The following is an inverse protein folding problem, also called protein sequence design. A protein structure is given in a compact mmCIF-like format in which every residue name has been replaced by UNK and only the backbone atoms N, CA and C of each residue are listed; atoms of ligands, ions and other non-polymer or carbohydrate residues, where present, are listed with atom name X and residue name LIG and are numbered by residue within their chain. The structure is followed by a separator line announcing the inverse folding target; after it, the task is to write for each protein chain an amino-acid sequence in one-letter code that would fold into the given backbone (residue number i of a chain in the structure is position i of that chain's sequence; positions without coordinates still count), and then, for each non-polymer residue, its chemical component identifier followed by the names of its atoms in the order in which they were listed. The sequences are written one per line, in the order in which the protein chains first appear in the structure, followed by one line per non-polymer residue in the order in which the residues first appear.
data_IF_933224125711
#
_entry.id   IF_933224125711
#
_cell.length_a   1.000
_cell.length_b   1.000
_cell.length_c   1.000
_cell.angle_alpha   90.00
_cell.angle_beta   90.00
_cell.angle_gamma   90.00
#
_symmetry.space_group_name_H-M   'P 1'
#
loop_
_entity.id
_entity.type
_entity.pdbx_description
1 polymer ?
#
# COMPACT_ATOMS: atom_id res chain seq x y z
N UNK A 1 -9.62 -6.82 12.23
CA UNK A 1 -10.03 -7.27 10.68
C UNK A 1 -9.45 -8.74 10.59
N UNK A 2 -9.23 -8.97 9.22
CA UNK A 2 -8.35 -10.15 8.69
C UNK A 2 -6.95 -9.53 8.43
N UNK A 3 -6.83 -8.56 8.50
CA UNK A 3 -5.45 -7.93 8.28
C UNK A 3 -4.64 -8.37 9.80
N UNK A 4 -5.11 -7.56 10.73
CA UNK A 4 -4.45 -7.72 12.27
C UNK A 4 -4.64 -9.10 12.72
N UNK A 5 -5.60 -10.03 12.23
CA UNK A 5 -5.09 -11.24 12.55
C UNK A 5 -4.61 -11.69 11.70
N UNK A 6 -3.99 -11.86 10.45
CA UNK A 6 -3.04 -12.77 9.59
C UNK A 6 -1.54 -11.86 10.43
N UNK A 7 -1.63 -10.48 10.67
CA UNK A 7 -0.12 -10.15 10.75
C UNK A 7 0.44 -11.03 12.47
N UNK A 8 -0.44 -10.98 13.40
CA UNK A 8 -0.24 -11.80 14.35
C UNK A 8 -0.25 -12.85 15.02
N UNK A 9 -0.86 -13.68 13.77
CA UNK A 9 -0.42 -15.27 13.75
C UNK A 9 0.64 -15.17 13.75
N UNK A 10 0.98 -16.08 14.55
CA UNK A 10 2.70 -17.02 15.23
C UNK A 10 3.47 -17.65 13.86
N UNK A 11 2.52 -17.84 13.09
CA UNK A 11 3.39 -18.64 11.37
C UNK A 11 3.84 -17.00 10.69
N UNK A 12 2.80 -16.16 11.22
CA UNK A 12 3.31 -14.99 10.07
C UNK A 12 5.34 -14.88 10.05
N UNK A 13 5.73 -14.96 8.94
CA UNK A 13 7.33 -14.79 8.82
C UNK A 13 7.79 -13.01 9.14
N UNK A 14 8.70 -12.52 8.99
CA UNK A 14 9.32 -11.54 9.38
C UNK A 14 9.33 -10.33 8.12
N UNK A 15 8.75 -10.78 7.36
CA UNK A 15 7.86 -9.94 6.21
C UNK A 15 6.32 -10.38 5.85
N UNK A 16 5.67 -9.52 5.64
CA UNK A 16 4.41 -9.85 5.00
C UNK A 16 4.39 -9.21 3.91
N UNK A 17 3.85 -9.92 3.22
CA UNK A 17 3.43 -9.35 1.75
C UNK A 17 1.86 -9.63 1.29
N UNK A 18 1.19 -8.12 0.73
CA UNK A 18 -0.21 -8.61 0.09
C UNK A 18 -0.43 -9.18 -0.77
N UNK A 19 -1.27 -10.31 -1.07
CA UNK A 19 -2.28 -10.61 -2.46
C UNK A 19 -3.38 -10.65 -2.54
N UNK A 20 -4.28 -10.29 -3.24
CA UNK A 20 -5.75 -9.65 -3.00
C UNK A 20 -6.38 -11.20 -3.53
N UNK A 21 -7.29 -11.84 -3.69
CA UNK A 21 -8.00 -13.35 -3.74
C UNK A 21 -8.33 -13.59 -4.93
N UNK A 22 -8.49 -12.33 -6.00
CA UNK A 22 -8.78 -12.70 -7.28
C UNK A 22 -7.32 -11.87 -8.17
N UNK A 23 -6.02 -11.76 -7.24
CA UNK A 23 -4.97 -10.58 -7.86
C UNK A 23 -4.03 -11.80 -8.13
N UNK A 24 -2.80 -11.90 -8.86
CA UNK A 24 -1.67 -11.99 -9.03
C UNK A 24 -0.59 -11.74 -9.08
N UNK A 25 0.86 -12.43 -8.63
CA UNK A 25 2.08 -11.93 -9.23
C UNK A 25 2.15 -11.88 -10.61
N UNK A 26 2.64 -10.87 -10.99
CA UNK A 26 3.44 -11.14 -12.17
C UNK A 26 4.22 -11.85 -12.80
N UNK A 27 4.85 -12.81 -11.95
CA UNK A 27 5.68 -13.89 -11.99
C UNK A 27 6.12 -14.79 -10.83
N UNK A 28 7.33 -15.72 -10.82
CA UNK A 28 7.78 -16.75 -9.94
C UNK A 28 8.41 -15.20 -8.73
N UNK A 29 8.81 -14.37 -9.24
CA UNK A 29 9.98 -13.58 -8.73
C UNK A 29 10.03 -12.40 -7.40
N UNK A 30 8.45 -11.82 -7.84
CA UNK A 30 8.55 -11.11 -6.88
C UNK A 30 8.56 -10.80 -5.83
N UNK A 31 8.23 -11.99 -4.61
CA UNK A 31 8.58 -12.52 -3.48
C UNK A 31 10.08 -12.04 -3.05
N UNK A 32 10.99 -12.55 -4.03
CA UNK A 32 12.11 -12.37 -3.83
C UNK A 32 12.94 -11.10 -3.98
N UNK A 33 12.48 -10.36 -5.23
CA UNK A 33 12.28 -8.91 -5.46
C UNK A 33 11.97 -8.07 -4.39
N UNK A 34 10.51 -8.34 -3.52
CA UNK A 34 10.27 -7.26 -2.71
C UNK A 34 11.69 -7.98 -1.03
N UNK A 35 12.10 -8.54 -0.68
CA UNK A 35 12.98 -8.94 0.41
C UNK A 35 14.18 -8.66 -0.08
N UNK A 36 14.64 -8.48 -1.26
CA UNK A 36 16.21 -8.10 -1.92
C UNK A 36 15.77 -6.67 -1.48
N UNK A 37 14.63 -5.91 -1.71
CA UNK A 37 14.36 -4.25 -1.62
C UNK A 37 14.02 -3.76 0.02
N UNK A 38 14.01 -4.59 0.81
CA UNK A 38 13.59 -4.47 1.81
C UNK A 38 15.38 -4.43 2.78
N UNK A 39 16.17 -5.03 2.14
CA UNK A 39 17.65 -5.27 2.64
C UNK A 39 18.07 -3.81 2.09
N UNK A 40 18.12 -3.92 0.71
CA UNK A 40 18.88 -2.78 -0.34
C UNK A 40 18.40 -1.50 0.02
N UNK A 41 17.05 -0.74 0.12
CA UNK A 41 16.85 0.25 0.46
C UNK A 41 16.61 0.32 1.92
N UNK A 42 17.19 -0.36 2.82
CA UNK A 42 16.51 -0.45 4.66
C UNK A 42 14.95 0.15 4.44
N UNK A 43 13.90 -0.53 4.20
CA UNK A 43 12.80 0.15 4.34
C UNK A 43 12.04 -0.54 5.32
N UNK A 44 10.82 -0.49 6.18
CA UNK A 44 10.37 -0.71 6.74
C UNK A 44 8.86 -1.09 6.03
N UNK A 45 8.73 -0.87 5.24
CA UNK A 45 7.58 -1.10 3.96
C UNK A 45 8.10 -0.86 2.42
N UNK A 46 8.04 -1.69 1.89
CA UNK A 46 8.22 -2.10 0.56
C UNK A 46 6.27 -1.70 -0.58
N UNK A 47 6.69 -0.82 -1.67
CA UNK A 47 5.40 -0.51 -2.53
C UNK A 47 5.82 -1.42 -3.67
N UNK A 48 5.47 -1.69 -4.31
CA UNK A 48 5.56 -2.48 -5.47
C UNK A 48 4.54 -1.56 -6.74
N UNK A 49 4.54 -2.02 -8.20
CA UNK A 49 3.90 -1.68 -9.19
C UNK A 49 2.85 -2.43 -9.85
N UNK A 50 1.94 -2.29 -10.31
CA UNK A 50 1.16 -3.16 -10.51
C UNK A 50 0.06 -3.00 -12.12
N UNK A 51 0.06 -4.00 -12.93
CA UNK A 51 -0.75 -3.43 -14.10
C UNK A 51 -2.27 -4.09 -14.22
N UNK A 52 -2.94 -3.41 -14.61
CA UNK A 52 -4.25 -3.56 -14.66
C UNK A 52 -4.45 -4.44 -15.63
N UNK A 53 -5.31 -5.67 -15.88
CA UNK A 53 -5.50 -6.63 -16.73
C UNK A 53 -6.96 -7.25 -16.24
N UNK A 54 -7.60 -7.92 -17.51
CA UNK A 54 -8.88 -8.30 -17.10
C UNK A 54 -8.29 -10.20 -17.28
N UNK A 55 -9.07 -11.02 -16.80
CA UNK A 55 -9.18 -12.48 -16.38
C UNK A 55 -8.00 -13.20 -17.42
N UNK A 56 -8.02 -12.89 -18.88
CA UNK A 56 -7.33 -13.53 -19.56
C UNK A 56 -6.07 -12.96 -19.60
N UNK A 57 -5.66 -11.84 -18.90
CA UNK A 57 -4.49 -11.25 -18.44
C UNK A 57 -3.87 -9.91 -19.63
N UNK A 58 -4.90 -9.54 -20.29
CA UNK A 58 -4.90 -8.29 -20.96
C UNK A 58 -4.76 -7.92 -20.80
N UNK A 59 -4.02 -6.68 -21.03
CA UNK A 59 -4.03 -4.92 -20.27
C UNK A 59 -4.91 -4.04 -20.75
N UNK A 60 -6.08 -3.58 -19.32
CA UNK A 60 -6.58 -2.98 -19.60
C UNK A 60 -5.92 -1.18 -18.77
N UNK A 61 -7.04 -0.20 -19.78
CA UNK A 61 -6.00 1.27 -19.47
C UNK A 61 -6.26 1.24 -17.56
N UNK A 62 -5.19 2.18 -16.83
CA UNK A 62 -4.09 2.80 -17.61
C UNK A 62 -3.31 1.94 -17.66
N UNK A 63 -2.58 0.57 -17.87
CA UNK A 63 -2.09 -0.48 -17.47
C UNK A 63 -1.35 -0.25 -16.67
N UNK A 64 0.25 0.05 -17.06
CA UNK A 64 1.14 -0.04 -15.41
C UNK A 64 1.03 1.22 -14.45
N UNK A 65 0.62 0.98 -13.28
CA UNK A 65 0.79 1.47 -12.04
C UNK A 65 2.11 1.66 -11.81
N UNK A 66 2.93 3.06 -11.44
CA UNK A 66 4.24 2.36 -11.11
C UNK A 66 3.97 3.71 -9.59
N UNK A 67 3.46 4.66 -10.24
CA UNK A 67 3.40 5.88 -8.95
C UNK A 67 5.49 6.54 -9.28
N UNK A 68 4.77 7.07 -10.57
CA UNK A 68 6.28 7.69 -10.74
C UNK A 68 6.56 9.12 -10.08
N UNK A 69 5.82 9.71 -9.51
CA UNK A 69 5.30 11.20 -8.40
C UNK A 69 6.30 10.64 -7.24
N UNK A 70 6.51 9.38 -7.22
CA UNK A 70 7.31 8.93 -5.83
C UNK A 70 8.43 9.64 -5.88
N UNK A 71 9.34 10.71 -5.68
CA UNK A 71 10.70 10.48 -5.65
C UNK A 71 11.29 10.95 -4.15
N UNK A 72 12.68 10.71 -4.46
CA UNK A 72 13.53 10.60 -3.09
C UNK A 72 13.17 12.05 -2.50
N UNK A 73 13.02 12.91 -3.04
CA UNK A 73 13.16 14.46 -2.68
C UNK A 73 12.03 14.31 -1.91
N UNK A 74 10.88 13.91 -1.90
CA UNK A 74 9.64 14.44 -1.09
C UNK A 74 9.78 13.79 0.09
N UNK A 75 10.65 12.18 0.45
CA UNK A 75 10.84 11.66 1.10
C UNK A 75 9.67 11.20 1.92
N UNK A 76 9.44 11.19 3.48
CA UNK A 76 8.31 10.68 3.98
C UNK A 76 6.99 11.31 3.95
N UNK A 77 6.92 12.47 3.13
CA UNK A 77 5.85 13.08 2.45
C UNK A 77 4.67 12.29 1.43
N UNK A 78 5.60 11.78 0.70
CA UNK A 78 5.58 10.69 -0.60
C UNK A 78 3.63 10.20 -0.34
N UNK A 79 3.69 9.24 0.70
CA UNK A 79 2.61 8.97 0.91
C UNK A 79 1.46 9.36 1.13
N UNK A 80 1.49 11.05 1.62
CA UNK A 80 0.55 12.30 1.70
C UNK A 80 0.24 12.30 0.06
N UNK A 81 1.04 12.41 -0.57
CA UNK A 81 0.65 13.61 -1.66
C UNK A 81 0.16 12.14 -3.03
N UNK A 82 0.27 10.95 -2.39
CA UNK A 82 -0.92 9.81 -3.39
C UNK A 82 -2.11 9.54 -3.11
N UNK A 83 -2.88 8.83 -3.80
CA UNK A 83 -4.29 8.93 -3.55
C UNK A 83 -4.53 7.15 -3.33
N UNK A 84 -3.13 6.61 -2.92
CA UNK A 84 -3.38 5.00 -2.90
C UNK A 84 -1.93 4.54 -2.77
N UNK A 85 -1.33 3.43 -2.60
CA UNK A 85 0.48 3.46 -2.36
C UNK A 85 0.32 2.35 -3.86
N UNK A 86 -0.52 1.69 -4.17
CA UNK A 86 -0.08 0.90 -5.37
C UNK A 86 -0.27 -0.62 -4.33
N UNK A 87 0.08 -1.48 -5.02
CA UNK A 87 0.43 -3.06 -5.43
C UNK A 87 1.52 -3.63 -5.78
N UNK A 88 1.93 -4.61 -5.06
CA UNK A 88 1.66 -5.24 -3.77
C UNK A 88 2.79 -4.28 -2.96
N UNK A 89 1.83 -4.71 -1.61
CA UNK A 89 2.55 -4.02 -0.31
C UNK A 89 2.95 -5.13 0.52
N UNK A 90 4.20 -4.62 1.52
CA UNK A 90 4.93 -5.64 1.78
C UNK A 90 5.67 -4.46 3.22
N UNK A 91 5.49 -5.43 4.00
CA UNK A 91 5.23 -4.40 5.29
C UNK A 91 6.56 -5.65 6.76
N UNK A 92 7.54 -4.94 7.10
CA UNK A 92 8.09 -5.47 8.11
C UNK A 92 6.82 -6.11 9.41
N UNK A 93 6.73 -7.07 9.42
CA UNK A 93 5.69 -7.57 10.15
C UNK A 93 6.04 -7.05 11.91
N UNK A 94 7.22 -6.85 12.54
CA UNK A 94 7.15 -6.44 13.91
C UNK A 94 6.58 -4.45 14.00
N UNK A 95 7.13 -4.18 13.27
CA UNK A 95 6.31 -2.77 13.19
C UNK A 95 4.71 -2.86 12.68
N UNK A 96 4.52 -3.16 11.97
CA UNK A 96 3.25 -4.08 11.38
C UNK A 96 2.10 -4.11 12.67
N UNK A 97 2.53 -5.04 13.30
CA UNK A 97 2.09 -5.60 14.62
C UNK A 97 2.17 -4.36 15.60
N UNK A 98 3.26 -3.79 15.63
CA UNK A 98 3.06 -2.57 16.55
C UNK A 98 2.38 -1.32 16.14
N UNK A 99 2.03 -0.76 14.90
CA UNK A 99 1.09 0.03 14.37
C UNK A 99 0.09 -0.30 14.30
N UNK A 100 -0.89 -2.11 13.70
CA UNK A 100 -2.66 -2.44 13.60
C UNK A 100 -3.16 -1.75 12.81
N UNK A 101 -3.45 -2.23 12.20
CA UNK A 101 -4.31 -2.03 10.41
C UNK A 101 -5.55 -1.17 11.36
N UNK A 102 -6.28 -0.28 10.34
CA UNK A 102 -7.29 -0.02 11.45
C UNK A 102 -8.64 -0.62 11.08
N UNK A 103 -9.47 -1.04 12.26
CA UNK A 103 -10.96 -1.97 12.05
C UNK A 103 -11.77 -0.93 11.03
N UNK A 104 -11.59 -1.14 9.96
CA UNK A 104 -12.72 -0.48 8.50
C UNK A 104 -12.32 -1.13 7.44
N UNK A 105 -13.06 -0.92 6.54
CA UNK A 105 -13.42 -1.86 5.31
C UNK A 105 -12.94 -1.28 3.95
N UNK A 106 -11.96 0.44 4.09
CA UNK A 106 -11.91 0.87 3.52
C UNK A 106 -10.59 1.57 3.56
N UNK A 107 -9.65 2.02 2.80
CA UNK A 107 -8.19 2.92 3.04
C UNK A 107 -7.70 2.42 4.51
N UNK A 108 -7.88 1.56 5.06
CA UNK A 108 -6.75 0.63 6.15
C UNK A 108 -5.55 0.02 5.81
N UNK A 109 -5.02 0.25 4.48
CA UNK A 109 -3.93 0.01 3.79
C UNK A 109 -3.12 0.99 3.73
N UNK A 110 -4.13 2.13 3.28
CA UNK A 110 -3.80 3.35 3.03
C UNK A 110 -3.29 4.23 4.55
N UNK A 111 -3.42 4.09 5.87
CA UNK A 111 -3.84 4.61 6.53
C UNK A 111 -2.79 4.06 7.64
N UNK A 112 -2.18 2.46 7.13
CA UNK A 112 -1.50 1.65 7.75
C UNK A 112 0.11 2.37 6.77
N UNK A 113 0.01 2.93 5.52
CA UNK A 113 1.02 3.18 5.00
C UNK A 113 1.20 4.67 5.20
N UNK A 114 0.13 5.74 5.34
CA UNK A 114 0.93 6.76 6.21
C UNK A 114 1.52 7.16 7.54
N UNK A 115 0.89 5.77 8.47
CA UNK A 115 1.38 5.61 9.66
C UNK A 115 2.96 4.91 9.96
N UNK A 116 3.19 4.14 9.01
CA UNK A 116 4.55 4.11 8.58
C UNK A 116 5.42 4.91 8.09
N UNK A 117 5.34 5.72 6.60
CA UNK A 117 5.58 6.75 6.53
C UNK A 117 6.72 8.01 7.30
N UNK A 118 5.46 7.81 8.45
CA UNK A 118 5.60 8.93 9.57
C UNK A 118 7.31 9.19 10.32
N UNK A 119 7.45 7.64 10.15
CA UNK A 119 9.03 6.96 11.33
C UNK A 119 9.55 6.47 10.84
N UNK A 120 9.49 5.85 9.19
CA UNK A 120 10.15 5.01 8.74
C UNK A 120 10.03 4.73 6.72
N UNK A 121 11.04 4.44 6.96
CA UNK A 121 11.28 4.22 5.15
C UNK A 121 10.19 3.61 4.59
N UNK A 122 9.59 4.03 3.88
CA UNK A 122 8.94 3.24 2.50
C UNK A 122 9.73 3.07 1.14
N UNK A 123 10.10 1.66 1.06
CA UNK A 123 11.17 1.79 -0.65
C UNK A 123 10.14 1.29 -1.70
N UNK A 124 10.66 1.74 -2.73
CA UNK A 124 9.87 1.19 -4.06
C UNK A 124 10.24 0.40 -4.85
N UNK A 125 9.14 -0.13 -5.69
CA UNK A 125 9.84 -0.90 -7.10
C UNK A 125 9.13 -0.42 -8.23
N UNK A 126 9.76 -0.05 -8.91
CA UNK A 126 8.96 -0.02 -10.50
C UNK A 126 8.61 -0.50 -11.81
N UNK A 127 9.69 -1.59 -11.43
CA UNK A 127 9.13 -3.27 -12.44
C UNK A 127 7.74 -3.52 -11.58
N UNK A 128 7.20 -4.01 -12.64
CA UNK A 128 5.48 -4.85 -12.72
C UNK A 128 6.04 -5.75 -11.76
N UNK A 129 5.26 -5.98 -10.54
CA UNK A 129 5.44 -7.02 -9.78
C UNK A 129 3.81 -7.84 -9.45
N UNK A 130 2.95 -7.22 -10.14
CA UNK A 130 1.76 -7.78 -9.64
C UNK A 130 0.86 -7.12 -10.48
N UNK A 131 -0.38 -8.31 -10.76
CA UNK A 131 -1.64 -8.02 -12.04
C UNK A 131 -2.71 -7.62 -11.29
N UNK A 132 -3.05 -6.69 -11.26
CA UNK A 132 -4.43 -6.28 -10.60
C UNK A 132 -5.71 -6.86 -11.66
N UNK A 133 -6.30 -8.04 -11.12
CA UNK A 133 -7.42 -8.30 -12.50
C UNK A 133 -8.79 -7.54 -12.11
N UNK A 134 -9.08 -7.38 -12.92
CA UNK A 134 -10.43 -6.42 -13.07
C UNK A 134 -11.89 -6.99 -13.35
N UNK A 135 -12.33 -6.91 -13.04
CA UNK A 135 -14.08 -7.24 -13.39
C UNK A 135 -15.17 -6.97 -12.57
N UNK A 136 -16.83 -7.13 -13.17
CA UNK A 136 -17.67 -6.65 -12.93
C UNK A 136 -18.15 -6.60 -11.16
N UNK A 137 -17.30 -7.63 -10.65
CA UNK A 137 -17.25 -7.97 -9.06
C UNK A 137 -16.73 -7.42 -8.38
N UNK A 138 -15.70 -6.71 -8.77
CA UNK A 138 -14.41 -6.09 -7.84
C UNK A 138 -15.66 -5.01 -7.14
N UNK A 139 -14.64 -4.80 -5.35
CA UNK A 139 -15.35 -3.70 -5.27
C UNK A 139 -15.73 -2.59 -4.74
N UNK A 140 -14.83 -1.94 -6.11
CA UNK A 140 -14.58 -0.47 -6.62
C UNK A 140 -14.83 -0.42 -8.46
N UNK A 141 -15.34 -1.28 -8.98
CA UNK A 141 -15.66 -1.34 -10.10
C UNK A 141 -16.63 -0.07 -10.71
N UNK A 142 -17.67 0.05 -9.89
CA UNK A 142 -18.73 0.15 -10.23
C UNK A 142 -19.52 1.32 -8.79
N UNK A 143 -18.58 2.38 -8.40
CA UNK A 143 -18.92 3.00 -7.35
C UNK A 143 -19.56 4.31 -7.80
N UNK A 144 -20.67 5.05 -7.20
CA UNK A 144 -21.95 5.80 -7.54
C UNK A 144 -20.62 7.38 -6.92
N UNK A 145 -20.72 8.09 -7.35
CA UNK A 145 -20.17 9.65 -7.20
C UNK A 145 -19.97 9.56 -5.65
N UNK A 146 -21.55 9.74 -5.53
CA UNK A 146 -21.28 9.96 -3.53
C UNK A 146 -20.24 9.01 -2.99
N UNK A 147 -20.13 7.89 -3.45
CA UNK A 147 -19.03 7.01 -2.77
C UNK A 147 -17.77 7.04 -2.86
N UNK A 148 -17.93 7.46 -4.40
CA UNK A 148 -16.31 8.16 -4.51
C UNK A 148 -15.93 9.22 -3.78
N UNK A 149 -16.69 10.52 -3.67
CA UNK A 149 -17.07 11.90 -2.30
C UNK A 149 -16.19 11.07 -1.40
N UNK A 150 -17.28 10.18 -0.67
CA UNK A 150 -17.30 10.06 0.65
C UNK A 150 -15.76 8.75 0.61
N UNK A 151 -15.46 8.26 0.03
CA UNK A 151 -14.04 7.71 -0.05
C UNK A 151 -12.87 8.57 0.02
N UNK A 152 -12.82 9.64 -0.80
CA UNK A 152 -11.90 10.71 -0.77
C UNK A 152 -11.87 11.20 0.30
N UNK A 153 -12.97 11.80 0.66
CA UNK A 153 -12.88 12.49 1.78
C UNK A 153 -12.54 11.78 3.76
N UNK A 154 -13.32 10.60 3.22
CA UNK A 154 -12.32 9.85 4.18
C UNK A 154 -10.35 9.77 4.35
N UNK A 155 -10.26 9.43 2.88
CA UNK A 155 -8.44 9.98 2.62
C UNK A 155 -7.85 11.15 3.47
N UNK A 156 -8.60 12.57 3.08
CA UNK A 156 -8.15 13.58 3.29
C UNK A 156 -8.03 13.52 4.79
N UNK A 157 -9.31 13.47 5.38
CA UNK A 157 -9.14 13.15 6.98
C UNK A 157 -7.90 12.22 7.41
N UNK A 158 -7.44 11.33 7.20
CA UNK A 158 -6.45 10.42 7.06
C UNK A 158 -5.14 10.84 7.03
N UNK A 159 -5.05 12.02 6.10
CA UNK A 159 -3.93 12.83 5.42
C UNK A 159 -4.11 14.23 6.37
N UNK A 160 -4.79 14.43 7.11
CA UNK A 160 -5.12 15.77 8.36
C UNK A 160 -4.48 15.39 9.18
N UNK A 161 -5.39 14.08 9.98
CA UNK A 161 -4.62 13.42 10.82
C UNK A 161 -3.28 13.51 11.01
N UNK A 162 -2.71 12.51 10.02
CA UNK A 162 -1.25 12.25 9.49
C UNK A 162 -0.58 13.32 9.59
N UNK A 163 -0.78 14.84 8.93
CA UNK A 163 0.24 15.79 8.98
C UNK A 163 0.12 16.73 10.54
N UNK A 164 -0.91 16.62 11.17
CA UNK A 164 -0.98 16.98 12.33
C UNK A 164 -0.17 16.50 13.54
N UNK A 165 0.46 14.85 13.08
CA UNK A 165 0.54 14.51 13.95
C UNK A 165 2.08 14.19 14.10
N UNK A 166 2.55 14.58 12.59
CA UNK A 166 4.02 14.84 12.03
C UNK A 166 3.90 16.62 12.94
N UNK A 167 3.31 17.24 12.55
CA UNK A 167 3.34 19.03 12.64
C UNK A 167 3.81 18.63 14.75
N UNK A 168 3.31 18.11 15.52
CA UNK A 168 3.42 17.51 16.50
C UNK A 168 4.36 16.74 17.48
N UNK A 169 5.10 16.02 16.55
CA UNK A 169 6.37 15.50 16.80
C UNK A 169 7.17 16.52 16.49
N UNK A 170 7.25 16.99 15.34
CA UNK A 170 8.29 18.34 15.18
C UNK A 170 8.44 19.49 16.62
N UNK A 171 7.16 19.50 16.92
CA UNK A 171 7.19 20.51 18.28
C UNK A 171 7.68 20.54 19.35
N UNK A 172 8.42 18.93 19.80
CA UNK A 172 8.74 18.25 20.48
C UNK A 172 10.24 18.38 20.56
N UNK A 173 10.94 18.73 19.57
CA UNK A 173 12.42 18.57 19.40
C UNK A 173 13.09 20.16 19.51
#
# INVERSE_FOLDING_TARGET
GCWNYAINDSHCGRFAVQLDSDDLYSSEKPLQTIINAFHEQQAAMIVGSYRMCDFDLNTLPPGLISHSEWTEDNGCNNALRINGLGAPRAFFTPLARKLQFPNTSYGEDYAMGLAFSRRFRIGRIYDELYLCRRWGGNSDAVLSIEKINANNLYKDQLRTIEVLARQRENRKI
#
